data_IF_628436652157
#
_entry.id   IF_628436652157
#
_cell.length_a   1.000
_cell.length_b   1.000
_cell.length_c   1.000
_cell.angle_alpha   90.00
_cell.angle_beta   90.00
_cell.angle_gamma   90.00
#
_symmetry.space_group_name_H-M   'P 1'
#
loop_
_entity.id
_entity.type
_entity.pdbx_description
1 polymer ?
#
# COMPACT_ATOMS: atom_id res chain seq x y z
N UNK A 1 -2.04 -9.61 12.07
CA UNK A 1 -1.39 -8.60 12.19
C UNK A 1 0.32 -8.53 11.57
N UNK A 2 0.12 -7.24 10.78
CA UNK A 2 1.07 -6.86 9.48
C UNK A 2 0.71 -6.19 8.70
N UNK A 3 1.47 -5.33 8.03
CA UNK A 3 1.24 -3.99 7.13
C UNK A 3 -0.30 -4.03 6.73
N UNK A 4 -0.39 -4.93 5.49
CA UNK A 4 -1.88 -5.00 5.03
C UNK A 4 -3.06 -5.46 5.64
N UNK A 5 -2.81 -6.19 7.19
CA UNK A 5 -3.80 -6.06 7.83
C UNK A 5 -4.40 -4.66 8.54
N UNK A 6 -3.19 -3.91 8.97
CA UNK A 6 -3.75 -2.84 9.50
C UNK A 6 -3.96 -1.24 8.32
N UNK A 7 -3.88 -1.91 6.91
CA UNK A 7 -4.51 -0.87 6.07
C UNK A 7 -6.18 -1.62 5.65
N UNK A 8 -6.01 -2.85 5.77
CA UNK A 8 -7.83 -2.99 5.95
C UNK A 8 -8.21 -2.49 7.05
N UNK A 9 -7.41 -2.85 8.29
CA UNK A 9 -8.17 -1.82 9.70
C UNK A 9 -8.36 -0.51 9.53
N UNK A 10 -7.94 0.35 8.60
CA UNK A 10 -7.59 1.28 7.76
C UNK A 10 -8.85 1.95 7.50
N UNK A 11 -9.60 0.89 6.63
CA UNK A 11 -10.69 1.20 5.66
C UNK A 11 -10.86 0.42 4.11
N UNK A 12 -9.61 -0.28 4.03
CA UNK A 12 -9.42 -0.83 3.17
C UNK A 12 -10.52 -2.16 3.10
N UNK A 13 -10.87 -2.89 1.62
CA UNK A 13 -11.45 -3.70 1.22
C UNK A 13 -10.38 -4.89 0.51
N UNK A 14 -9.85 -4.75 0.11
CA UNK A 14 -9.09 -5.00 -0.17
C UNK A 14 -7.27 -4.74 -0.46
N UNK A 15 -6.32 -6.19 -0.08
CA UNK A 15 -5.20 -5.73 0.26
C UNK A 15 -4.00 -7.18 -0.83
N UNK A 16 -3.55 -6.67 -1.24
CA UNK A 16 -2.54 -7.68 -2.25
C UNK A 16 -1.42 -7.66 -2.53
N UNK A 17 -0.38 -8.31 -2.02
CA UNK A 17 0.71 -8.46 -3.00
C UNK A 17 1.34 -8.64 -3.71
N UNK A 18 1.98 -8.70 -4.85
CA UNK A 18 2.26 -9.06 -6.10
C UNK A 18 3.70 -9.27 -5.70
N UNK A 19 4.90 -9.85 -6.27
CA UNK A 19 6.20 -10.01 -6.77
C UNK A 19 6.27 -10.16 -8.51
N UNK A 20 6.90 -8.80 -8.35
CA UNK A 20 7.33 -8.11 -9.68
C UNK A 20 8.70 -8.80 -10.33
N UNK A 21 8.21 -9.91 -11.56
CA UNK A 21 9.00 -10.91 -11.97
C UNK A 21 10.75 -10.02 -12.48
N UNK A 22 10.61 -9.55 -13.32
CA UNK A 22 11.72 -8.15 -13.53
C UNK A 22 12.56 -7.88 -12.75
N UNK A 23 12.03 -7.48 -11.01
CA UNK A 23 13.01 -7.02 -10.36
C UNK A 23 13.62 -7.59 -9.74
N UNK A 24 14.68 -7.90 -9.42
CA UNK A 24 15.21 -8.45 -8.11
C UNK A 24 14.86 -8.17 -6.78
N UNK A 25 13.62 -8.82 -6.16
CA UNK A 25 13.32 -8.74 -5.11
C UNK A 25 12.06 -7.15 -5.23
N UNK A 26 11.47 -7.68 -6.34
CA UNK A 26 10.86 -6.43 -6.48
C UNK A 26 9.06 -7.08 -6.18
N UNK A 27 8.12 -5.74 -4.96
CA UNK A 27 6.95 -6.59 -4.95
C UNK A 27 6.02 -5.36 -5.00
N UNK A 28 4.80 -5.06 -5.83
CA UNK A 28 3.42 -4.62 -5.84
C UNK A 28 2.92 -4.67 -4.74
N UNK A 29 2.66 -3.67 -4.34
CA UNK A 29 1.35 -3.71 -2.95
C UNK A 29 0.12 -2.68 -3.41
N UNK A 30 -1.00 -3.59 -3.79
CA UNK A 30 -2.31 -2.94 -3.98
C UNK A 30 -3.77 -2.83 -3.29
N UNK A 31 -4.00 -1.65 -2.71
CA UNK A 31 -4.91 -1.59 -2.05
C UNK A 31 -6.41 -0.73 -2.27
N UNK A 32 -7.31 -1.67 -2.44
CA UNK A 32 -8.39 -1.20 -3.06
C UNK A 32 -10.09 -0.16 -1.79
N UNK A 33 -9.90 0.37 -2.00
CA UNK A 33 -10.75 1.25 -0.95
C UNK A 33 -12.49 1.72 -1.72
N UNK A 34 -13.71 1.41 -0.65
CA UNK A 34 -14.62 1.43 -0.80
C UNK A 34 -14.58 2.38 -2.01
N UNK A 35 -14.71 3.46 -1.58
CA UNK A 35 -14.61 4.79 -2.19
C UNK A 35 -13.36 6.20 -1.82
N UNK A 36 -13.35 7.17 -2.51
CA UNK A 36 -12.49 7.94 -2.75
C UNK A 36 -12.50 8.61 -1.16
N UNK A 37 -13.60 8.87 -0.20
CA UNK A 37 -13.68 9.63 1.27
C UNK A 37 -13.08 8.55 2.21
N UNK A 38 -13.29 7.11 1.97
CA UNK A 38 -12.30 5.77 2.75
C UNK A 38 -10.68 6.40 2.53
N UNK A 39 -10.34 6.40 1.24
CA UNK A 39 -9.25 6.28 1.01
C UNK A 39 -8.59 7.50 1.80
N UNK A 40 -9.24 8.96 1.23
CA UNK A 40 -8.77 9.93 1.67
C UNK A 40 -9.00 10.46 3.38
N UNK A 41 -9.42 9.32 4.04
CA UNK A 41 -9.13 8.90 5.96
C UNK A 41 -8.15 8.34 6.05
N UNK A 42 -7.94 7.43 5.24
CA UNK A 42 -6.56 6.33 5.71
C UNK A 42 -5.58 7.13 5.19
N UNK A 43 -5.29 7.65 4.43
CA UNK A 43 -3.90 9.09 3.76
C UNK A 43 -4.18 9.59 4.84
N UNK A 44 -4.92 10.42 5.58
CA UNK A 44 -4.84 11.38 6.45
C UNK A 44 -4.31 10.80 7.89
N UNK A 45 -4.79 9.92 8.03
CA UNK A 45 -4.89 9.38 9.43
C UNK A 45 -3.73 8.19 9.77
N UNK A 46 -3.74 7.26 9.14
CA UNK A 46 -3.18 6.00 9.05
C UNK A 46 -1.91 5.76 8.50
N UNK A 47 -2.07 6.00 7.07
CA UNK A 47 -0.81 5.92 6.29
C UNK A 47 0.34 6.40 6.82
N UNK A 48 0.50 7.53 7.49
CA UNK A 48 1.75 8.09 8.07
C UNK A 48 2.61 7.57 8.65
N UNK A 49 1.47 6.74 9.62
CA UNK A 49 2.47 6.00 10.85
C UNK A 49 3.29 4.43 10.15
N UNK A 50 2.16 3.72 9.29
CA UNK A 50 2.68 2.83 8.19
C UNK A 50 3.83 3.35 7.62
N UNK A 51 3.76 4.44 6.90
CA UNK A 51 5.01 4.47 6.48
C UNK A 51 6.36 4.78 6.92
N UNK A 52 6.00 5.44 7.96
CA UNK A 52 7.01 5.54 8.46
C UNK A 52 7.53 4.44 9.73
N UNK A 53 6.84 3.32 10.05
CA UNK A 53 7.37 1.81 10.15
C UNK A 53 7.94 0.88 8.81
N UNK A 54 7.31 1.04 7.37
CA UNK A 54 7.80 0.67 6.64
C UNK A 54 9.34 1.09 6.87
N UNK A 55 9.39 2.42 6.61
CA UNK A 55 11.09 3.00 6.79
C UNK A 55 12.02 2.46 8.16
N UNK A 56 11.28 2.37 8.48
CA UNK A 56 12.26 1.72 9.91
C UNK A 56 12.45 0.42 9.90
N UNK A 57 11.94 -0.08 9.06
CA UNK A 57 12.05 -1.66 9.21
C UNK A 57 13.05 -1.88 7.82
N UNK A 58 12.56 -1.22 6.66
CA UNK A 58 13.21 -1.07 5.22
C UNK A 58 14.32 0.50 4.88
N UNK A 59 15.07 0.64 5.42
CA UNK A 59 15.74 1.83 5.35
C UNK A 59 16.20 1.57 3.88
N UNK A 60 15.97 2.83 2.97
CA UNK A 60 16.16 3.20 1.83
C UNK A 60 18.20 3.50 1.68
N UNK A 61 18.22 3.17 2.86
CA UNK A 61 20.05 3.57 3.07
C UNK A 61 20.71 1.85 2.72
N UNK A 62 19.60 0.90 2.62
CA UNK A 62 20.19 -0.21 2.66
C UNK A 62 20.00 -0.66 0.88
N UNK A 63 19.85 0.13 0.40
CA UNK A 63 19.41 0.27 -1.44
C UNK A 63 18.28 0.06 -1.72
N UNK A 64 17.01 -0.33 -0.67
CA UNK A 64 15.40 -0.06 -1.03
C UNK A 64 15.11 0.85 -1.46
N UNK A 65 14.65 0.94 -2.62
CA UNK A 65 13.18 2.29 -3.43
C UNK A 65 12.09 1.79 -2.90
N UNK A 66 11.35 2.90 -3.36
CA UNK A 66 9.94 2.81 -3.28
C UNK A 66 9.21 3.94 -4.13
N UNK A 67 8.29 3.37 -4.79
CA UNK A 67 7.71 4.21 -5.93
C UNK A 67 6.50 3.91 -5.32
N UNK A 68 5.10 5.10 -5.38
CA UNK A 68 3.82 4.71 -4.83
C UNK A 68 2.48 5.73 -5.97
N UNK A 69 1.67 5.22 -6.40
CA UNK A 69 0.73 6.09 -7.20
C UNK A 69 -0.56 5.51 -6.77
N UNK A 70 -1.67 6.64 -6.72
CA UNK A 70 -3.33 6.36 -6.58
C UNK A 70 -3.66 6.48 -7.89
N UNK A 71 -4.77 6.24 -7.73
CA UNK A 71 -5.85 5.95 -9.02
C UNK A 71 -7.88 6.01 -8.53
N UNK A 72 -8.29 6.34 -9.55
CA UNK A 72 -9.62 5.22 -9.17
C UNK A 72 -9.99 4.96 -10.35
N UNK A 73 -10.50 3.11 -9.86
CA UNK A 73 -10.96 2.14 -10.54
C UNK A 73 -12.01 2.79 -11.49
N UNK A 74 -11.86 2.92 -12.70
CA UNK A 74 -13.15 3.36 -13.93
C UNK A 74 -13.78 2.27 -14.55
N UNK A 75 -13.17 0.91 -14.13
CA UNK A 75 -13.62 0.23 -14.91
C UNK A 75 -12.93 -1.38 -14.34
N UNK A 76 -13.36 -2.53 -13.81
CA UNK A 76 -13.25 -4.06 -13.71
C UNK A 76 -13.72 -4.80 -14.59
N UNK A 77 -12.91 -5.82 -14.82
CA UNK A 77 -13.70 -6.87 -15.69
C UNK A 77 -13.31 -8.12 -14.53
N UNK A 78 -14.60 -9.28 -14.48
CA UNK A 78 -15.07 -10.06 -13.98
C UNK A 78 -13.86 -11.26 -14.47
#
# INVERSE_FOLDING_TARGET
>A
AGHCRDVLDGGARRAEILRIDDVPCGFEVRYEFPDRASFERYERIHAPGLRQEGLELFPTQRGISYERACGTMIHEED
#
